data_IF_212474874002
#
_entry.id   IF_212474874002
#
_cell.length_a   1.000
_cell.length_b   1.000
_cell.length_c   1.000
_cell.angle_alpha   90.00
_cell.angle_beta   90.00
_cell.angle_gamma   90.00
#
_symmetry.space_group_name_H-M   'P 1'
#
loop_
_entity.id
_entity.type
_entity.pdbx_description
1 polymer ?
#
# COMPACT_ATOMS: atom_id res chain seq x y z
N UNK A 1 30.80 -24.52 78.41
CA UNK A 1 30.50 -23.77 77.55
C UNK A 1 31.06 -23.33 75.68
N UNK A 2 31.70 -24.12 75.59
CA UNK A 2 32.65 -23.80 74.63
C UNK A 2 31.85 -24.79 73.16
N UNK A 3 31.46 -25.70 73.39
CA UNK A 3 30.90 -26.82 72.56
C UNK A 3 29.15 -26.03 72.28
N UNK A 4 28.47 -25.24 72.62
CA UNK A 4 27.50 -24.72 72.58
C UNK A 4 27.31 -23.80 71.46
N UNK A 5 28.70 -22.98 71.78
CA UNK A 5 28.74 -21.68 71.04
C UNK A 5 29.40 -21.46 68.75
N UNK A 6 29.94 -23.32 69.55
CA UNK A 6 30.22 -23.56 67.68
C UNK A 6 29.36 -23.98 66.86
N UNK A 7 28.12 -25.02 67.72
CA UNK A 7 27.06 -25.35 67.23
C UNK A 7 25.85 -24.10 66.96
N UNK A 8 26.03 -22.93 67.35
CA UNK A 8 25.24 -21.82 66.96
C UNK A 8 25.99 -20.92 66.27
N UNK A 9 27.08 -20.66 66.08
CA UNK A 9 27.61 -20.51 64.41
C UNK A 9 27.84 -21.18 62.86
N UNK A 10 27.17 -22.62 63.11
CA UNK A 10 27.68 -23.44 62.25
C UNK A 10 26.06 -23.11 61.53
N UNK A 11 24.74 -23.17 62.38
CA UNK A 11 23.42 -22.85 61.79
C UNK A 11 23.45 -21.11 61.25
N UNK A 12 24.01 -20.27 61.69
CA UNK A 12 24.04 -18.78 61.55
C UNK A 12 24.08 -19.51 60.16
N UNK A 13 25.61 -19.78 59.75
CA UNK A 13 26.47 -19.97 58.54
C UNK A 13 25.46 -20.83 57.98
N UNK A 14 24.93 -21.77 57.66
CA UNK A 14 24.12 -22.50 57.07
C UNK A 14 23.04 -21.98 56.60
N UNK A 15 22.11 -20.90 57.69
CA UNK A 15 21.14 -19.85 56.97
C UNK A 15 21.59 -18.94 56.42
N UNK A 16 22.49 -18.55 56.33
CA UNK A 16 22.71 -16.88 55.45
C UNK A 16 23.28 -18.01 54.13
N UNK A 17 23.73 -18.65 54.06
CA UNK A 17 24.11 -19.78 52.75
C UNK A 17 23.27 -20.28 52.05
N UNK A 18 21.43 -20.55 52.40
CA UNK A 18 20.55 -20.80 51.96
C UNK A 18 19.85 -19.96 52.22
N UNK A 19 19.89 -18.36 52.36
CA UNK A 19 19.46 -17.23 51.91
C UNK A 19 19.94 -16.39 51.13
N UNK A 20 21.44 -16.81 51.11
CA UNK A 20 21.81 -15.90 49.30
C UNK A 20 21.65 -17.27 48.61
N UNK A 21 21.36 -18.34 48.66
CA UNK A 21 20.64 -19.38 47.82
C UNK A 21 19.72 -19.16 46.95
N UNK A 22 18.80 -18.91 47.85
CA UNK A 22 17.37 -18.44 47.56
C UNK A 22 17.16 -16.95 47.25
N UNK A 23 18.09 -16.15 47.40
CA UNK A 23 17.90 -15.08 46.79
C UNK A 23 18.53 -14.45 45.17
N UNK A 24 19.63 -15.58 44.91
CA UNK A 24 20.42 -16.22 43.31
C UNK A 24 18.96 -16.87 42.76
N UNK A 25 18.58 -17.72 43.29
CA UNK A 25 16.94 -18.24 42.87
C UNK A 25 16.28 -17.58 42.30
N UNK A 26 15.46 -16.50 42.75
CA UNK A 26 14.71 -15.79 42.85
C UNK A 26 15.31 -14.78 42.25
N UNK A 27 16.05 -14.27 41.95
CA UNK A 27 16.80 -13.23 40.69
C UNK A 27 17.03 -13.94 39.09
N UNK A 28 17.08 -15.71 39.19
CA UNK A 28 16.80 -16.38 38.20
C UNK A 28 15.41 -16.38 37.81
N UNK A 29 14.25 -15.87 38.61
CA UNK A 29 13.08 -16.51 37.91
C UNK A 29 12.44 -15.22 37.68
N UNK A 30 12.72 -14.36 37.27
CA UNK A 30 12.05 -13.18 36.11
C UNK A 30 13.09 -12.84 35.32
N UNK A 31 13.26 -13.65 34.55
CA UNK A 31 13.33 -13.13 32.86
C UNK A 31 12.34 -13.06 32.71
N UNK A 32 11.65 -12.28 32.37
CA UNK A 32 10.52 -11.60 31.15
C UNK A 32 10.45 -12.57 30.14
N UNK A 33 10.00 -13.58 30.04
CA UNK A 33 10.00 -14.41 28.64
C UNK A 33 9.67 -13.07 27.74
N UNK A 34 10.88 -12.97 26.95
CA UNK A 34 10.40 -11.50 25.74
C UNK A 34 10.12 -12.48 24.90
N UNK A 35 8.47 -11.83 25.20
CA UNK A 35 7.44 -12.27 23.62
C UNK A 35 8.30 -11.68 22.22
N UNK A 36 8.48 -12.78 21.63
CA UNK A 36 8.92 -12.65 20.18
C UNK A 36 8.04 -11.36 19.98
N UNK A 37 8.46 -10.33 18.97
CA UNK A 37 7.81 -9.21 18.54
C UNK A 37 6.78 -9.60 17.39
N UNK A 38 5.74 -8.74 17.51
CA UNK A 38 4.42 -9.21 16.44
C UNK A 38 4.14 -8.03 15.95
N UNK A 39 4.00 -8.31 14.37
CA UNK A 39 3.51 -7.12 13.72
C UNK A 39 2.14 -7.55 12.62
N UNK A 40 0.89 -6.76 12.76
CA UNK A 40 0.37 -7.00 11.89
C UNK A 40 -0.23 -5.95 10.95
N UNK A 41 -0.08 -5.90 9.86
CA UNK A 41 -0.46 -5.63 8.78
C UNK A 41 -1.81 -5.51 7.96
N UNK A 42 -2.15 -4.39 7.69
CA UNK A 42 -3.04 -3.91 6.84
C UNK A 42 -2.32 -3.69 4.98
N UNK A 43 -2.38 -4.73 3.96
CA UNK A 43 -2.35 -4.27 2.54
C UNK A 43 -3.33 -4.13 1.38
N UNK A 44 -2.87 -2.94 1.20
CA UNK A 44 -3.36 -2.63 0.25
C UNK A 44 -2.83 -2.74 -1.70
N UNK A 45 -1.68 -3.44 -1.26
CA UNK A 45 -0.71 -3.80 -2.22
C UNK A 45 -0.80 -5.17 -2.92
N UNK A 46 -0.28 -5.76 -4.04
CA UNK A 46 -0.50 -7.18 -4.24
C UNK A 46 0.37 -8.02 -3.35
N UNK A 47 -0.45 -9.17 -2.81
CA UNK A 47 -0.09 -9.74 -1.40
C UNK A 47 1.28 -10.33 -1.18
N UNK A 48 2.19 -10.57 -2.61
CA UNK A 48 3.03 -10.82 -2.75
C UNK A 48 4.21 -9.84 -2.35
N UNK A 49 3.31 -8.41 -2.47
CA UNK A 49 4.59 -7.54 -2.33
C UNK A 49 4.17 -6.97 -0.64
N UNK A 50 3.53 -7.56 -0.17
CA UNK A 50 3.09 -7.43 1.26
C UNK A 50 3.78 -8.94 2.31
N UNK A 51 3.95 -9.43 1.62
CA UNK A 51 4.48 -11.15 1.70
C UNK A 51 5.87 -10.88 2.27
N UNK A 52 6.64 -10.07 1.17
CA UNK A 52 7.51 -10.06 0.35
C UNK A 52 8.58 -9.46 1.81
N UNK A 53 8.13 -7.84 1.96
CA UNK A 53 8.49 -7.24 2.65
C UNK A 53 8.71 -7.66 4.23
N UNK A 54 7.21 -7.99 4.45
CA UNK A 54 7.15 -8.81 5.74
C UNK A 54 7.87 -9.74 6.19
N UNK A 55 8.04 -10.87 5.73
CA UNK A 55 8.77 -11.84 5.53
C UNK A 55 10.34 -11.64 5.88
N UNK A 56 11.03 -10.76 4.60
CA UNK A 56 11.81 -9.97 4.87
C UNK A 56 12.73 -9.44 5.88
N UNK A 57 11.46 -8.64 6.27
CA UNK A 57 11.87 -7.77 7.38
C UNK A 57 11.70 -8.41 9.08
N UNK A 58 10.79 -9.59 8.92
CA UNK A 58 10.77 -10.08 9.82
C UNK A 58 11.71 -11.56 10.45
N UNK A 59 12.16 -12.07 9.41
CA UNK A 59 13.31 -12.56 9.22
C UNK A 59 14.58 -11.97 9.84
N UNK A 60 14.88 -10.69 9.48
CA UNK A 60 16.07 -9.89 10.12
C UNK A 60 15.89 -9.37 11.21
N UNK A 61 14.68 -9.23 12.00
CA UNK A 61 14.17 -8.48 13.08
C UNK A 61 14.13 -9.38 13.91
N UNK A 62 13.93 -10.51 13.89
CA UNK A 62 13.44 -11.95 15.01
C UNK A 62 11.85 -11.24 15.61
N UNK A 63 10.99 -11.86 14.25
CA UNK A 63 9.45 -10.92 14.72
C UNK A 63 8.70 -12.27 14.21
N UNK A 64 7.50 -12.05 14.61
CA UNK A 64 6.46 -12.98 13.71
C UNK A 64 5.29 -11.91 13.23
N UNK A 65 4.90 -12.17 11.94
CA UNK A 65 3.66 -10.77 11.02
C UNK A 65 2.65 -11.80 10.95
N UNK A 66 1.35 -11.15 10.83
CA UNK A 66 0.07 -11.66 10.12
C UNK A 66 -0.23 -10.64 9.53
N UNK A 67 -1.02 -10.77 8.23
CA UNK A 67 -1.62 -9.42 7.49
C UNK A 67 -2.47 -9.62 6.62
N UNK A 68 -3.10 -8.81 6.30
CA UNK A 68 -4.87 -9.11 5.40
C UNK A 68 -4.79 -8.05 4.13
N UNK A 69 -5.19 -8.66 3.05
CA UNK A 69 -5.02 -8.00 2.23
C UNK A 69 -6.47 -7.35 1.64
N UNK A 70 -6.20 -6.36 1.53
CA UNK A 70 -7.41 -5.05 1.31
C UNK A 70 -7.39 -4.41 -0.03
N UNK A 71 -8.25 -4.21 -0.75
CA UNK A 71 -8.59 -2.74 -1.44
C UNK A 71 -8.27 -1.86 -0.83
N UNK A 72 -7.98 -0.45 -1.54
CA UNK A 72 -7.70 0.50 -0.45
C UNK A 72 -8.96 1.08 0.01
N UNK A 73 -10.51 1.15 -0.64
CA UNK A 73 -11.54 1.43 0.11
C UNK A 73 -12.10 0.77 1.09
N UNK A 74 -11.60 -0.55 0.83
CA UNK A 74 -12.39 -1.47 2.25
C UNK A 74 -11.19 -1.44 3.20
N UNK A 75 -9.94 -1.03 2.65
CA UNK A 75 -8.69 -0.59 4.25
C UNK A 75 -9.62 0.41 4.54
N UNK A 76 -9.93 1.98 4.54
CA UNK A 76 -9.88 2.70 4.78
C UNK A 76 -11.43 2.73 5.87
N UNK A 77 -12.24 2.10 5.01
CA UNK A 77 -13.31 1.25 6.13
C UNK A 77 -13.64 0.57 7.12
N UNK A 78 -12.59 -0.53 6.78
CA UNK A 78 -12.46 -1.06 8.00
C UNK A 78 -11.42 -0.75 9.04
N UNK A 79 -10.84 0.47 8.86
CA UNK A 79 -9.82 1.53 9.90
C UNK A 79 -10.46 2.32 10.06
N UNK A 80 -11.54 2.85 9.50
CA UNK A 80 -12.49 3.53 10.69
C UNK A 80 -13.62 2.64 11.48
N UNK A 81 -14.11 1.70 11.12
CA UNK A 81 -15.03 0.57 11.67
C UNK A 81 -13.75 0.21 13.29
N UNK A 82 -12.74 -0.04 13.07
CA UNK A 82 -12.08 -0.17 14.23
C UNK A 82 -11.00 1.05 15.11
N UNK A 83 -11.84 1.82 14.79
CA UNK A 83 -11.26 3.01 15.35
C UNK A 83 -11.11 2.94 17.13
N UNK A 84 -11.75 2.46 17.69
CA UNK A 84 -11.67 2.47 19.23
C UNK A 84 -10.82 1.37 19.66
N UNK A 85 -10.43 0.66 18.84
CA UNK A 85 -9.75 -0.77 19.16
C UNK A 85 -9.29 -1.43 17.87
N UNK A 86 -8.06 -0.47 17.50
CA UNK A 86 -7.16 -0.74 16.05
C UNK A 86 -6.72 -1.91 16.25
N UNK A 87 -6.69 -3.28 14.72
CA UNK A 87 -6.24 -4.64 15.11
C UNK A 87 -4.34 -4.28 14.26
N UNK A 88 -4.48 -3.78 13.36
CA UNK A 88 -2.95 -3.19 12.63
C UNK A 88 -2.30 -2.52 13.09
N UNK A 89 -0.87 -2.29 12.99
CA UNK A 89 0.10 -1.65 13.51
C UNK A 89 0.23 -0.62 12.32
N UNK A 90 0.16 -1.17 11.12
CA UNK A 90 0.38 -0.60 9.84
C UNK A 90 -0.14 -1.07 8.49
N UNK A 91 0.07 0.17 7.65
CA UNK A 91 -0.80 -0.06 6.55
C UNK A 91 0.52 0.29 5.31
N UNK A 92 0.90 -1.15 4.56
CA UNK A 92 1.14 -1.12 3.15
C UNK A 92 0.77 -0.94 2.63
N UNK A 93 0.71 -0.09 0.85
CA UNK A 93 0.44 0.01 -0.01
C UNK A 93 -1.18 1.10 0.17
N UNK A 94 -1.50 1.04 -0.98
CA UNK A 94 -2.90 2.24 -1.25
C UNK A 94 -2.07 3.62 -1.23
N UNK A 95 -3.18 4.28 -2.06
CA UNK A 95 -3.14 5.39 -2.59
C UNK A 95 -2.68 6.24 -1.38
N UNK A 96 -1.78 7.42 -1.65
CA UNK A 96 -1.54 8.88 -0.62
C UNK A 96 -2.81 9.14 -0.05
N UNK A 97 -3.42 9.17 -1.14
CA UNK A 97 -4.95 9.95 -0.73
C UNK A 97 -5.69 9.11 0.35
N UNK A 98 -5.99 7.99 0.20
CA UNK A 98 -6.34 6.99 1.40
C UNK A 98 -5.63 7.41 2.76
N UNK A 99 -4.25 7.37 2.77
CA UNK A 99 -3.73 7.66 3.62
C UNK A 99 -3.89 8.97 4.34
N UNK A 100 -4.26 10.16 3.60
CA UNK A 100 -4.68 11.25 3.98
C UNK A 100 -5.96 11.19 4.76
N UNK A 101 -6.81 10.65 3.94
CA UNK A 101 -8.31 10.46 4.74
C UNK A 101 -8.25 10.01 5.98
N UNK A 102 -7.38 8.62 6.46
CA UNK A 102 -6.91 8.34 7.56
C UNK A 102 -6.41 9.46 8.52
N UNK A 103 -5.93 10.34 8.25
CA UNK A 103 -4.87 11.36 8.71
C UNK A 103 -6.29 12.21 9.39
N UNK A 104 -6.40 12.78 7.93
CA UNK A 104 -7.87 13.73 8.42
C UNK A 104 -8.89 13.25 9.26
N UNK A 105 -9.03 12.20 9.56
CA UNK A 105 -10.23 11.05 10.46
C UNK A 105 -9.34 10.77 11.46
N UNK A 106 -8.09 11.41 11.69
CA UNK A 106 -7.10 11.11 13.54
C UNK A 106 -7.19 9.59 13.34
N UNK A 107 -7.08 8.55 12.61
CA UNK A 107 -6.11 7.29 12.30
C UNK A 107 -5.44 6.57 12.24
N UNK A 108 -4.29 7.38 11.85
CA UNK A 108 -3.00 7.35 11.70
C UNK A 108 -2.25 8.17 13.14
N UNK A 109 -1.23 7.98 12.71
CA UNK A 109 -0.12 8.55 14.09
C UNK A 109 1.16 8.98 12.99
N UNK A 110 1.81 9.71 13.43
CA UNK A 110 3.50 10.33 12.52
C UNK A 110 4.51 9.28 12.77
N UNK A 111 4.86 9.19 11.90
CA UNK A 111 6.57 8.57 11.92
C UNK A 111 7.60 9.40 12.29
N UNK A 112 8.45 8.94 13.19
CA UNK A 112 9.76 10.11 13.26
C UNK A 112 10.42 10.58 12.40
N UNK A 113 10.92 12.17 12.69
CA UNK A 113 11.85 12.82 11.59
C UNK A 113 13.02 12.16 11.16
N UNK A 114 13.71 11.37 12.04
CA UNK A 114 14.24 10.78 11.20
C UNK A 114 14.32 9.92 9.62
N UNK A 115 13.31 9.66 9.03
CA UNK A 115 12.66 9.09 7.90
C UNK A 115 12.12 10.08 7.18
N UNK A 116 12.34 11.29 6.95
CA UNK A 116 11.87 12.29 6.12
C UNK A 116 12.32 12.36 4.95
N UNK A 117 11.75 12.14 3.71
CA UNK A 117 12.06 12.21 2.25
C UNK A 117 10.95 13.37 1.37
N UNK A 118 11.46 14.65 1.92
CA UNK A 118 10.95 15.91 1.55
C UNK A 118 9.94 15.77 0.69
N UNK A 119 9.94 14.90 -0.63
CA UNK A 119 8.96 14.89 -2.15
C UNK A 119 7.99 14.05 -2.06
N UNK A 120 7.87 13.03 -1.06
CA UNK A 120 6.70 12.01 -1.03
C UNK A 120 6.52 11.47 0.23
N UNK A 121 6.04 12.20 0.57
CA UNK A 121 5.72 12.49 1.99
C UNK A 121 4.19 13.13 2.20
N UNK A 122 3.47 13.05 3.42
CA UNK A 122 3.22 13.75 4.10
C UNK A 122 3.59 15.22 5.16
N UNK A 123 3.68 16.67 4.52
CA UNK A 123 4.36 17.41 5.83
C UNK A 123 3.98 17.04 6.79
N UNK A 124 2.97 16.61 7.64
CA UNK A 124 2.99 16.43 9.20
C UNK A 124 3.53 15.22 9.47
N UNK A 125 4.10 14.12 8.58
CA UNK A 125 4.71 12.82 8.75
C UNK A 125 3.44 11.77 9.05
N UNK A 126 2.29 11.78 8.77
CA UNK A 126 1.30 10.73 8.83
C UNK A 126 1.42 9.37 7.74
N UNK A 127 2.28 9.36 6.72
CA UNK A 127 2.38 8.61 5.45
C UNK A 127 3.62 9.34 4.64
N UNK A 128 4.55 8.09 4.34
CA UNK A 128 5.55 8.37 3.46
C UNK A 128 4.96 7.16 2.19
N UNK A 129 6.02 7.73 1.19
CA UNK A 129 5.57 7.08 -0.15
C UNK A 129 6.93 6.06 -0.21
N UNK A 130 6.56 5.10 -0.63
CA UNK A 130 7.83 4.09 -0.78
C UNK A 130 7.71 3.45 -2.41
N UNK A 131 6.69 3.79 -3.35
CA UNK A 131 6.70 3.63 -4.49
C UNK A 131 5.75 4.80 -5.35
N UNK A 132 6.45 4.96 -6.43
CA UNK A 132 5.70 5.40 -7.38
C UNK A 132 5.07 4.70 -8.71
N UNK A 133 3.78 4.65 -9.00
CA UNK A 133 3.05 3.93 -10.15
C UNK A 133 3.09 5.17 -10.73
N UNK A 134 2.91 4.49 -12.30
CA UNK A 134 2.40 5.23 -13.54
C UNK A 134 0.81 4.81 -13.93
N UNK A 135 0.06 5.60 -14.02
CA UNK A 135 -0.61 4.95 -15.08
C UNK A 135 -0.45 4.50 -16.99
N UNK A 136 -1.01 2.89 -17.38
CA UNK A 136 -0.99 2.80 -18.35
C UNK A 136 -1.87 2.39 -18.84
N UNK A 137 -2.39 2.88 -20.34
CA UNK A 137 -2.81 1.53 -21.05
C UNK A 137 -2.58 0.34 -21.51
N UNK A 138 -3.35 -0.78 -20.60
CA UNK A 138 -3.01 -2.18 -20.96
C UNK A 138 -3.79 -2.41 -22.79
N UNK A 139 -3.26 -3.12 -23.47
CA UNK A 139 -3.64 -3.77 -24.78
C UNK A 139 -3.25 -4.98 -24.98
N UNK A 140 -4.24 -6.39 -25.55
CA UNK A 140 -3.91 -6.79 -25.82
C UNK A 140 -4.05 -7.20 -27.29
N UNK A 141 -2.17 -7.50 -27.79
CA UNK A 141 -1.99 -7.21 -28.88
C UNK A 141 -2.21 -8.04 -30.06
N UNK A 142 -2.54 -9.18 -29.51
CA UNK A 142 -3.64 -10.23 -30.29
C UNK A 142 -4.69 -10.02 -30.85
N UNK A 143 -5.46 -9.17 -30.11
CA UNK A 143 -6.70 -8.57 -30.64
C UNK A 143 -6.69 -7.44 -30.90
N UNK A 144 -5.90 -6.38 -31.12
CA UNK A 144 -6.01 -5.56 -31.30
C UNK A 144 -5.49 -5.73 -32.94
N UNK A 145 -4.34 -6.30 -33.66
CA UNK A 145 -4.12 -7.16 -34.48
C UNK A 145 -5.02 -7.60 -35.55
N UNK A 146 -5.94 -8.38 -34.56
CA UNK A 146 -6.85 -8.96 -35.11
C UNK A 146 -7.85 -7.93 -35.88
N UNK A 147 -8.04 -6.81 -34.98
CA UNK A 147 -9.50 -6.48 -35.28
C UNK A 147 -9.31 -5.00 -35.90
N UNK A 148 -7.87 -4.38 -35.93
CA UNK A 148 -7.84 -3.10 -36.29
C UNK A 148 -6.01 -3.09 -37.29
N UNK A 149 -5.20 -4.03 -36.88
CA UNK A 149 -4.41 -4.31 -37.79
C UNK A 149 -3.52 -3.41 -37.62
N UNK A 150 -2.95 -2.10 -38.27
CA UNK A 150 -1.78 -1.00 -38.30
C UNK A 150 -2.53 0.17 -37.93
N UNK A 151 -3.97 -0.12 -37.23
CA UNK A 151 -4.21 1.26 -36.77
C UNK A 151 -3.63 1.63 -35.35
N UNK A 152 -3.44 3.06 -35.26
CA UNK A 152 -2.45 3.89 -34.12
C UNK A 152 -3.31 3.22 -32.58
N UNK A 153 -2.37 2.84 -31.58
CA UNK A 153 -3.04 2.60 -30.51
C UNK A 153 -3.26 4.15 -29.83
N UNK A 154 -4.48 3.51 -28.90
CA UNK A 154 -4.83 5.21 -27.72
C UNK A 154 -3.89 5.12 -26.82
N UNK A 155 -3.56 6.73 -26.85
CA UNK A 155 -2.67 7.42 -26.20
C UNK A 155 -3.11 8.16 -24.33
N UNK A 156 -4.51 8.48 -24.91
CA UNK A 156 -4.58 9.13 -23.57
C UNK A 156 -6.50 8.83 -23.10
N UNK A 157 -6.95 8.89 -21.75
CA UNK A 157 -7.96 8.60 -22.15
C UNK A 157 -9.08 8.62 -22.41
N UNK A 158 -8.67 9.97 -22.94
CA UNK A 158 -9.80 10.89 -24.17
C UNK A 158 -9.80 9.78 -25.51
N UNK A 159 -9.07 9.27 -25.92
CA UNK A 159 -9.16 8.36 -27.21
C UNK A 159 -9.57 6.96 -27.07
N UNK A 160 -9.80 6.32 -25.59
CA UNK A 160 -10.93 5.02 -25.11
C UNK A 160 -12.36 5.45 -25.16
N UNK A 161 -12.64 6.96 -24.82
CA UNK A 161 -13.78 7.28 -25.32
C UNK A 161 -14.63 7.06 -26.79
N UNK A 162 -13.62 6.42 -27.78
CA UNK A 162 -14.09 6.10 -29.30
C UNK A 162 -15.00 5.04 -29.31
N UNK A 163 -16.52 4.92 -30.00
CA UNK A 163 -17.45 4.33 -30.23
C UNK A 163 -16.81 2.73 -30.96
N UNK A 164 -15.19 2.95 -31.07
CA UNK A 164 -15.41 1.73 -31.38
C UNK A 164 -14.51 0.29 -30.47
N UNK A 165 -14.39 1.34 -29.33
CA UNK A 165 -14.18 0.83 -27.99
C UNK A 165 -15.33 -0.14 -27.36
N UNK A 166 -16.67 -0.03 -27.77
CA UNK A 166 -17.73 -0.45 -27.29
C UNK A 166 -17.62 -1.89 -26.30
N UNK A 167 -17.86 -1.88 -25.23
CA UNK A 167 -17.62 -3.20 -24.43
C UNK A 167 -15.99 -3.97 -24.42
N UNK A 168 -15.22 -2.91 -24.29
CA UNK A 168 -14.01 -3.63 -24.73
C UNK A 168 -13.14 -3.00 -23.84
N UNK A 169 -12.69 -2.35 -23.10
CA UNK A 169 -12.68 -1.18 -22.15
C UNK A 169 -12.74 -1.80 -20.47
N UNK A 170 -11.73 -2.36 -19.63
CA UNK A 170 -11.54 -2.92 -18.42
C UNK A 170 -11.45 -1.77 -17.59
N UNK A 171 -12.21 -1.20 -16.51
CA UNK A 171 -11.19 -0.22 -15.57
C UNK A 171 -11.40 -0.73 -14.25
N UNK A 172 -10.63 -0.30 -13.17
CA UNK A 172 -10.88 -0.39 -11.59
C UNK A 172 -11.84 0.55 -11.08
N UNK A 173 -13.28 0.31 -11.03
CA UNK A 173 -13.85 0.90 -9.96
C UNK A 173 -13.34 1.71 -9.06
N UNK A 174 -13.92 3.14 -8.79
CA UNK A 174 -13.18 3.90 -7.71
C UNK A 174 -13.81 4.01 -6.43
N UNK A 175 -14.82 3.35 -6.79
CA UNK A 175 -15.45 3.27 -5.17
C UNK A 175 -14.90 1.64 -4.54
N UNK A 176 -13.48 1.80 -4.84
CA UNK A 176 -13.26 0.14 -4.07
C UNK A 176 -11.72 0.05 -4.62
N UNK A 177 -11.29 0.95 -5.63
CA UNK A 177 -9.96 0.55 -6.02
C UNK A 177 -9.42 2.16 -5.78
N UNK A 178 -8.19 2.09 -5.56
CA UNK A 178 -6.84 3.37 -5.18
C UNK A 178 -6.92 3.78 -6.76
N UNK A 179 -6.25 3.05 -7.29
CA UNK A 179 -5.86 2.94 -9.22
C UNK A 179 -7.40 3.57 -9.54
N UNK A 180 -8.84 2.99 -9.74
CA UNK A 180 -9.55 3.47 -9.98
C UNK A 180 -10.17 5.51 -9.60
N UNK A 181 -9.70 5.56 -8.12
CA UNK A 181 -9.57 6.89 -7.70
C UNK A 181 -8.90 7.86 -8.57
N UNK A 182 -7.47 7.01 -9.02
CA UNK A 182 -6.14 7.83 -9.44
C UNK A 182 -6.69 7.92 -11.03
N UNK A 183 -7.68 7.05 -11.73
CA UNK A 183 -8.18 7.90 -13.01
C UNK A 183 -9.01 8.38 -13.16
N UNK A 184 -10.12 8.71 -11.93
CA UNK A 184 -11.06 9.14 -11.79
C UNK A 184 -10.81 11.09 -11.51
N UNK A 185 -9.10 10.92 -10.69
CA UNK A 185 -8.63 12.40 -10.43
C UNK A 185 -8.04 12.41 -11.93
N UNK A 186 -7.46 11.87 -12.83
CA UNK A 186 -6.59 12.10 -13.60
C UNK A 186 -7.93 12.75 -14.94
N UNK A 187 -9.16 12.56 -15.00
CA UNK A 187 -10.11 12.73 -15.95
C UNK A 187 -10.63 14.44 -15.44
N UNK A 188 -10.29 14.56 -14.08
CA UNK A 188 -11.17 15.81 -13.85
C UNK A 188 -9.65 16.68 -14.03
N UNK A 189 -8.62 16.63 -13.31
CA UNK A 189 -7.38 17.71 -13.89
C UNK A 189 -6.95 17.36 -15.14
N UNK A 190 -6.86 16.66 -15.74
CA UNK A 190 -6.38 16.46 -17.34
C UNK A 190 -7.64 16.91 -18.44
N UNK A 191 -9.00 16.88 -18.07
CA UNK A 191 -10.09 17.61 -18.98
C UNK A 191 -10.63 18.83 -18.95
N UNK A 192 -11.06 19.67 -17.20
CA UNK A 192 -11.53 20.63 -16.85
C UNK A 192 -12.79 20.32 -17.51
N UNK A 193 -13.17 21.24 -18.05
CA UNK A 193 -15.03 21.33 -18.52
C UNK A 193 -14.95 20.34 -19.36
N UNK A 194 -14.46 19.38 -19.45
CA UNK A 194 -14.64 18.66 -20.68
C UNK A 194 -14.64 17.24 -19.95
N UNK A 195 -14.40 17.05 -18.24
CA UNK A 195 -14.16 16.11 -17.54
C UNK A 195 -15.68 15.15 -17.90
N UNK A 196 -16.44 15.58 -17.23
CA UNK A 196 -18.00 15.40 -17.01
C UNK A 196 -18.44 14.21 -18.12
N UNK A 197 -18.02 14.87 -19.53
CA UNK A 197 -18.34 14.35 -20.77
C UNK A 197 -17.46 12.68 -21.24
N UNK A 198 -16.34 13.49 -20.94
CA UNK A 198 -14.62 12.11 -21.03
C UNK A 198 -15.08 11.16 -20.11
N UNK A 199 -15.86 11.65 -18.78
CA UNK A 199 -15.89 10.49 -18.00
C UNK A 199 -17.08 9.64 -18.13
N UNK A 200 -18.12 10.64 -18.55
CA UNK A 200 -19.41 9.26 -19.37
C UNK A 200 -19.56 8.45 -20.54
N UNK A 201 -18.65 8.66 -21.55
CA UNK A 201 -18.50 8.31 -22.40
C UNK A 201 -16.89 7.10 -22.01
N UNK A 202 -16.38 7.26 -21.23
CA UNK A 202 -15.85 6.25 -20.48
C UNK A 202 -16.30 5.41 -19.72
N UNK A 203 -17.50 5.37 -18.81
CA UNK A 203 -18.23 4.53 -18.21
C UNK A 203 -19.30 3.77 -19.69
N UNK A 204 -19.56 4.13 -20.33
CA UNK A 204 -20.25 4.05 -21.68
C UNK A 204 -19.55 2.95 -22.40
N UNK A 205 -18.34 3.08 -22.27
CA UNK A 205 -17.64 2.14 -23.36
C UNK A 205 -16.65 0.55 -22.06
N UNK A 206 -16.64 0.93 -20.85
CA UNK A 206 -16.32 -0.22 -19.76
C UNK A 206 -17.75 -0.72 -19.83
N UNK A 207 -16.91 -2.55 -20.15
CA UNK A 207 -17.65 -3.47 -20.50
C UNK A 207 -17.65 -3.96 -18.74
N UNK A 208 -16.50 -4.05 -17.96
CA UNK A 208 -16.73 -4.36 -16.40
C UNK A 208 -16.07 -3.05 -15.64
N UNK A 209 -16.48 -2.93 -14.72
CA UNK A 209 -15.64 -2.18 -12.91
C UNK A 209 -14.89 -3.49 -12.19
N UNK A 210 -14.00 -3.34 -12.18
CA UNK A 210 -13.19 -4.40 -11.13
C UNK A 210 -13.06 -3.50 -9.48
N UNK A 211 -12.84 -4.96 -8.56
CA UNK A 211 -13.11 -4.06 -7.25
C UNK A 211 -11.90 -3.93 -7.05
N UNK A 212 -10.57 -4.24 -7.88
CA UNK A 212 -9.17 -3.65 -7.69
C UNK A 212 -8.30 -3.28 -8.46
N UNK A 213 -7.04 -2.52 -8.64
CA UNK A 213 -6.74 -2.25 -9.37
C UNK A 213 -5.95 -3.05 -10.42
N UNK A 214 -5.43 -3.77 -9.90
CA UNK A 214 -4.51 -4.78 -11.17
C UNK A 214 -5.14 -5.79 -11.30
N UNK A 215 -6.36 -6.59 -11.45
CA UNK A 215 -7.54 -6.96 -12.43
C UNK A 215 -7.88 -6.48 -13.88
N UNK A 216 -7.93 -5.53 -14.23
CA UNK A 216 -8.04 -5.02 -15.52
C UNK A 216 -6.92 -5.30 -16.11
N UNK A 217 -5.56 -5.48 -15.75
CA UNK A 217 -4.44 -6.37 -16.35
C UNK A 217 -4.53 -7.67 -17.13
N UNK A 218 -5.01 -8.36 -15.54
CA UNK A 218 -5.85 -9.91 -16.04
C UNK A 218 -6.63 -9.90 -17.18
N UNK A 219 -7.55 -9.53 -17.43
CA UNK A 219 -8.96 -9.47 -18.52
C UNK A 219 -8.36 -9.42 -19.68
N UNK A 220 -7.14 -8.47 -19.48
CA UNK A 220 -6.55 -8.04 -21.24
C UNK A 220 -5.56 -8.95 -21.35
N UNK A 221 -4.63 -9.55 -20.89
CA UNK A 221 -4.02 -10.45 -20.98
C UNK A 221 -4.83 -11.96 -21.37
N UNK A 222 -5.84 -12.43 -20.56
CA UNK A 222 -6.75 -13.42 -21.00
C UNK A 222 -6.76 -13.30 -22.52
N UNK A 223 -7.41 -11.98 -23.05
CA UNK A 223 -8.17 -11.55 -24.51
C UNK A 223 -9.59 -11.92 -24.14
N UNK A 224 -10.00 -11.04 -22.59
CA UNK A 224 -11.28 -11.57 -22.56
C UNK A 224 -11.80 -9.88 -22.67
N UNK A 225 -10.71 -8.97 -23.01
CA UNK A 225 -11.16 -7.66 -23.24
C UNK A 225 -9.77 -6.98 -24.10
N UNK A 226 -9.95 -6.21 -25.09
CA UNK A 226 -8.70 -5.58 -25.86
C UNK A 226 -8.31 -4.45 -24.78
N UNK A 227 -8.62 -3.71 -23.82
CA UNK A 227 -8.34 -2.56 -23.49
C UNK A 227 -8.64 -2.46 -21.77
N UNK A 228 -7.71 -2.00 -21.07
CA UNK A 228 -8.15 -1.67 -19.72
C UNK A 228 -6.65 -0.17 -19.29
N UNK A 229 -6.96 0.34 -17.94
CA UNK A 229 -5.87 1.10 -17.85
C UNK A 229 -6.36 0.49 -16.19
N UNK A 230 -5.01 0.49 -16.24
CA UNK A 230 -4.04 0.50 -14.46
C UNK A 230 -2.68 1.02 -14.37
N UNK A 231 -2.22 0.28 -12.94
CA UNK A 231 -0.78 0.81 -13.16
C UNK A 231 0.33 0.12 -14.00
N UNK A 232 1.41 0.46 -14.41
CA UNK A 232 2.42 0.31 -15.33
C UNK A 232 2.87 -1.34 -14.59
N UNK A 233 3.46 -1.12 -13.49
CA UNK A 233 4.22 -2.45 -12.93
C UNK A 233 3.15 -3.61 -12.82
N UNK A 234 1.79 -3.46 -12.82
CA UNK A 234 1.30 -4.89 -13.03
C UNK A 234 1.01 -5.38 -14.25
N UNK A 235 1.14 -4.45 -15.44
CA UNK A 235 1.42 -4.27 -16.56
C UNK A 235 2.70 -4.95 -16.70
N UNK A 236 3.42 -4.77 -16.71
CA UNK A 236 4.73 -5.34 -16.74
C UNK A 236 4.78 -6.91 -16.09
N UNK A 237 4.60 -7.09 -15.31
CA UNK A 237 4.53 -8.16 -14.38
C UNK A 237 3.54 -9.51 -15.25
N UNK A 238 2.71 -9.46 -16.30
CA UNK A 238 2.48 -10.34 -17.34
C UNK A 238 3.36 -10.28 -18.56
N UNK A 239 3.50 -9.08 -18.98
CA UNK A 239 4.58 -9.21 -20.23
C UNK A 239 5.67 -9.95 -19.70
N UNK A 240 6.82 -10.02 -18.85
CA UNK A 240 7.78 -11.14 -18.54
C UNK A 240 7.04 -12.36 -18.07
N UNK A 241 5.68 -12.62 -18.15
CA UNK A 241 5.48 -13.98 -18.39
C UNK A 241 4.67 -14.27 -19.48
N UNK A 242 5.21 -13.47 -20.57
CA UNK A 242 5.03 -13.70 -22.17
C UNK A 242 3.22 -13.47 -22.44
N UNK A 243 2.54 -12.89 -21.87
CA UNK A 243 1.34 -12.44 -22.64
C UNK A 243 1.53 -11.11 -23.15
N UNK A 244 0.32 -11.26 -24.50
CA UNK A 244 0.78 -10.17 -25.51
C UNK A 244 -0.11 -8.72 -25.08
N UNK A 245 0.58 -8.35 -24.07
CA UNK A 245 -0.02 -7.33 -23.82
C UNK A 245 1.28 -6.07 -23.82
N UNK A 246 0.78 -5.06 -24.10
CA UNK A 246 1.43 -3.69 -24.03
C UNK A 246 1.05 -2.80 -23.16
N UNK A 247 2.14 -2.11 -22.72
CA UNK A 247 1.33 -0.53 -21.92
C UNK A 247 1.74 0.60 -22.53
N UNK A 248 0.66 1.25 -23.04
CA UNK A 248 0.89 2.68 -23.23
C UNK A 248 0.99 3.90 -22.12
N UNK A 249 2.22 4.33 -21.35
CA UNK A 249 1.69 5.36 -20.51
C UNK A 249 1.24 6.35 -20.39
N UNK A 250 0.60 6.58 -19.67
CA UNK A 250 0.15 7.94 -19.24
C UNK A 250 0.84 8.64 -18.50
N UNK A 251 0.54 10.52 -18.80
CA UNK A 251 0.99 11.35 -17.79
C UNK A 251 0.36 11.30 -16.36
N UNK A 252 0.37 10.65 -15.95
CA UNK A 252 -0.29 10.35 -14.70
C UNK A 252 -0.01 9.56 -13.79
N UNK A 253 0.42 9.78 -12.25
CA UNK A 253 0.92 9.31 -11.43
C UNK A 253 0.64 8.73 -10.45
N UNK A 254 0.62 8.03 -9.16
CA UNK A 254 0.39 8.02 -7.56
C UNK A 254 1.48 7.55 -7.27
N UNK A 255 1.22 7.91 -5.82
CA UNK A 255 2.37 7.00 -4.88
C UNK A 255 1.14 5.95 -4.41
N UNK A 256 2.42 4.89 -4.17
CA UNK A 256 1.82 3.72 -3.06
C UNK A 256 2.38 4.30 -1.71
N UNK A 257 1.94 4.36 -0.55
CA UNK A 257 2.39 4.88 0.99
C UNK A 257 2.50 3.61 1.82
N UNK A 258 3.18 4.19 2.87
CA UNK A 258 3.33 3.48 4.18
C UNK A 258 2.66 4.69 5.53
N UNK A 259 1.88 3.35 5.91
CA UNK A 259 1.56 4.69 7.50
C UNK A 259 1.61 3.76 8.32
N UNK A 260 1.72 4.44 9.91
CA UNK A 260 1.06 3.56 11.10
C UNK A 260 0.43 3.83 11.69
N UNK A 261 -1.08 3.04 11.88
CA UNK A 261 -2.30 2.84 12.95
C UNK A 261 -2.17 4.19 14.64
N UNK A 262 -2.90 4.70 14.63
CA UNK A 262 -3.21 5.50 16.16
C UNK A 262 -3.20 4.23 17.05
N UNK A 263 -2.95 4.20 18.04
CA UNK A 263 -3.67 3.13 19.56
C UNK A 263 -2.95 2.32 19.71
N UNK A 264 -1.98 1.87 18.89
CA UNK A 264 -1.64 0.12 18.58
C UNK A 264 -0.44 0.74 20.13
N UNK A 265 0.03 -0.61 20.18
CA UNK A 265 1.11 -1.22 21.73
C UNK A 265 2.68 -0.99 20.57
N UNK A 266 2.82 -1.48 19.38
CA UNK A 266 3.41 -1.78 18.89
C UNK A 266 4.65 -1.01 17.79
N UNK A 267 4.62 0.23 18.55
CA UNK A 267 4.84 1.51 17.92
C UNK A 267 6.66 1.80 17.50
N UNK A 268 7.53 0.98 18.18
CA UNK A 268 9.09 0.82 17.85
C UNK A 268 9.14 -0.01 16.96
N UNK A 269 8.50 -0.71 16.39
CA UNK A 269 8.19 -2.61 15.70
C UNK A 269 7.82 -1.31 14.23
N UNK A 270 6.55 -1.05 14.64
CA UNK A 270 5.93 -0.10 13.22
C UNK A 270 6.95 0.54 12.58
N UNK A 271 7.77 1.23 13.41
CA UNK A 271 8.79 2.32 13.25
C UNK A 271 9.74 1.75 12.57
N UNK A 272 10.44 0.71 13.05
CA UNK A 272 11.77 -0.04 12.68
C UNK A 272 11.22 -0.76 10.86
N UNK A 273 10.17 -1.60 10.71
CA UNK A 273 9.36 -1.99 9.68
C UNK A 273 9.03 -0.92 8.42
N UNK A 274 8.87 0.19 8.95
CA UNK A 274 8.80 1.30 8.43
C UNK A 274 10.27 1.71 7.34
N UNK A 275 11.28 2.10 8.37
CA UNK A 275 12.68 2.64 7.69
C UNK A 275 13.26 0.91 7.33
N UNK A 276 12.63 -0.10 7.33
CA UNK A 276 13.41 -1.42 6.52
C UNK A 276 12.66 -1.08 4.88
N UNK A 277 11.39 -0.77 4.99
CA UNK A 277 10.44 -0.06 3.54
C UNK A 277 11.35 0.47 3.14
N UNK A 278 11.65 1.35 3.46
CA UNK A 278 12.34 2.68 3.12
C UNK A 278 14.65 2.11 2.76
N UNK A 279 14.81 1.15 3.28
CA UNK A 279 15.94 1.22 3.14
C UNK A 279 16.69 0.54 1.69
N UNK A 280 17.52 0.18 1.50
CA UNK A 280 18.15 -0.18 0.13
C UNK A 280 17.81 -1.78 0.24
N UNK A 281 17.16 -2.40 1.08
CA UNK A 281 16.86 -3.85 0.83
C UNK A 281 15.86 -3.82 0.72
N UNK A 282 14.67 -2.94 1.66
CA UNK A 282 13.19 -3.28 0.86
C UNK A 282 13.18 -2.50 -0.35
N UNK A 283 13.69 -1.14 -0.59
CA UNK A 283 13.57 -0.86 -1.79
C UNK A 283 13.80 -1.90 -2.84
N UNK A 284 15.02 -2.71 -2.57
CA UNK A 284 15.70 -4.04 -3.62
C UNK A 284 13.96 -5.01 -4.09
N UNK A 285 14.17 -5.43 -2.74
CA UNK A 285 12.43 -6.40 -2.29
C UNK A 285 11.52 -5.72 -3.53
N UNK A 286 11.23 -4.18 -3.17
CA UNK A 286 10.31 -4.02 -3.87
C UNK A 286 10.75 -3.74 -5.58
N UNK A 287 11.59 -3.34 -6.08
CA UNK A 287 11.83 -3.76 -7.58
C UNK A 287 11.80 -5.10 -8.22
N UNK A 288 11.64 -6.03 -7.47
CA UNK A 288 11.72 -7.30 -7.50
C UNK A 288 10.03 -7.91 -7.90
N UNK A 289 9.12 -7.17 -6.70
CA UNK A 289 7.87 -7.80 -7.28
C UNK A 289 6.78 -6.76 -7.27
N UNK A 290 6.76 -5.49 -7.59
CA UNK A 290 6.10 -4.81 -7.46
C UNK A 290 6.35 -3.87 -9.49
N UNK A 291 7.58 -3.81 -9.66
CA UNK A 291 8.06 -3.25 -10.45
C UNK A 291 7.44 -1.72 -10.83
N UNK A 292 6.78 -0.82 -10.26
CA UNK A 292 6.89 0.27 -9.90
C UNK A 292 7.94 0.75 -9.41
N UNK A 293 8.45 2.55 -9.74
CA UNK A 293 9.49 2.97 -9.14
C UNK A 293 9.79 3.21 -7.75
N UNK A 294 10.53 2.61 -6.74
CA UNK A 294 10.88 3.36 -5.88
C UNK A 294 11.23 4.76 -5.53
N UNK A 295 11.19 4.85 -4.35
CA UNK A 295 11.04 6.34 -4.02
C UNK A 295 12.66 7.22 -4.04
N UNK A 296 13.81 6.18 -3.96
CA UNK A 296 14.86 6.87 -3.63
C UNK A 296 15.18 6.49 -5.52
N UNK A 297 15.24 6.13 -6.08
CA UNK A 297 15.37 6.44 -7.82
C UNK A 297 14.60 7.46 -8.08
N UNK A 298 13.58 8.35 -8.02
CA UNK A 298 12.90 9.24 -8.12
C UNK A 298 13.66 10.68 -7.95
N UNK A 299 14.09 10.76 -6.68
CA UNK A 299 14.77 11.87 -5.81
C UNK A 299 16.00 12.26 -7.14
N UNK A 300 16.46 11.78 -7.93
CA UNK A 300 17.71 11.95 -8.87
C UNK A 300 16.91 12.29 -10.21
N UNK A 301 15.82 12.32 -10.79
CA UNK A 301 15.48 12.03 -11.91
C UNK A 301 13.76 13.22 -12.29
N UNK A 302 13.17 13.39 -11.97
CA UNK A 302 11.92 14.46 -12.13
C UNK A 302 11.39 15.13 -10.73
N UNK A 303 11.23 15.96 -10.48
CA UNK A 303 9.96 16.11 -9.75
C UNK A 303 9.02 15.79 -9.97
N UNK A 304 8.45 14.66 -9.07
CA UNK A 304 6.46 14.77 -9.01
C UNK A 304 5.89 15.51 -8.89
N UNK A 305 4.89 16.75 -9.62
CA UNK A 305 4.67 17.68 -9.21
C UNK A 305 2.95 17.33 -8.51
N UNK A 306 3.02 16.67 -7.49
CA UNK A 306 1.86 16.04 -7.08
C UNK A 306 1.04 17.75 -6.20
N UNK A 307 -0.05 17.82 -6.44
CA UNK A 307 -0.97 18.91 -5.45
C UNK A 307 -0.83 18.17 -4.24
N UNK A 308 -0.34 17.57 -3.20
CA UNK A 308 -0.55 17.28 -2.01
C UNK A 308 -1.59 17.89 -1.00
N UNK A 309 -2.96 18.71 -1.64
CA UNK A 309 -2.97 19.29 -1.02
C UNK A 309 -4.36 18.94 -0.24
N UNK A 310 -5.26 19.74 0.87
CA UNK A 310 -6.00 18.99 1.49
C UNK A 310 -7.62 19.34 0.74
N UNK A 311 -7.24 19.73 -0.63
CA UNK A 311 -8.67 20.09 -1.19
C UNK A 311 -9.49 19.04 -1.71
N UNK A 312 -8.23 18.05 -2.03
CA UNK A 312 -8.33 16.79 -3.18
C UNK A 312 -9.02 15.62 -2.84
N UNK A 313 -8.97 15.70 -1.41
CA UNK A 313 -10.03 14.91 -0.80
C UNK A 313 -11.44 15.26 -0.53
N UNK A 314 -11.95 16.34 -0.51
CA UNK A 314 -12.89 16.84 -0.67
C UNK A 314 -13.29 16.97 -2.18
N UNK A 315 -12.72 17.49 -3.52
CA UNK A 315 -13.25 17.21 -4.96
C UNK A 315 -13.44 15.76 -5.20
N UNK A 316 -12.47 14.78 -4.37
CA UNK A 316 -12.47 13.02 -4.80
C UNK A 316 -13.78 13.07 -4.86
N UNK A 317 -14.56 13.25 -3.53
CA UNK A 317 -15.78 12.82 -3.38
C UNK A 317 -17.01 13.42 -4.26
N UNK A 318 -17.03 14.66 -4.38
CA UNK A 318 -17.71 15.05 -5.46
C UNK A 318 -17.61 14.18 -7.02
N UNK A 319 -16.63 13.70 -7.20
CA UNK A 319 -16.07 12.99 -8.48
C UNK A 319 -16.79 12.11 -8.38
N UNK A 320 -16.44 11.05 -6.90
CA UNK A 320 -16.96 9.67 -6.93
C UNK A 320 -18.36 9.93 -7.26
N UNK A 321 -19.02 10.80 -6.45
CA UNK A 321 -21.11 11.27 -6.30
C UNK A 321 -21.17 11.56 -7.84
N UNK A 322 -20.45 12.11 -8.92
CA UNK A 322 -21.17 12.19 -10.27
C UNK A 322 -20.56 10.60 -10.84
N UNK A 323 -19.28 10.16 -10.78
CA UNK A 323 -19.17 8.85 -11.50
C UNK A 323 -20.46 7.67 -10.98
N UNK A 324 -20.82 7.84 -9.38
CA UNK A 324 -22.20 6.69 -9.58
C UNK A 324 -23.36 7.47 -9.96
N UNK A 325 -23.75 8.75 -9.88
CA UNK A 325 -24.57 9.21 -10.85
C UNK A 325 -24.29 9.38 -12.63
N UNK A 326 -23.72 8.84 -13.09
CA UNK A 326 -23.66 8.59 -14.36
C UNK A 326 -23.54 6.76 -14.47
N UNK A 327 -23.24 5.93 -13.67
CA UNK A 327 -22.92 4.81 -13.87
C UNK A 327 -24.41 4.10 -13.38
N UNK A 328 -25.82 5.01 -12.93
CA UNK A 328 -27.03 4.51 -12.32
C UNK A 328 -28.26 4.36 -13.74
N UNK A 329 -27.69 5.65 -15.13
CA UNK A 329 -28.07 5.97 -16.33
C UNK A 329 -27.89 5.22 -17.25
#
# INVERSE_FOLDING_TARGET
MRKGMLFLLSIICLMSIWIVRNNEQTKQGTAARETVPHLTAYVSAKEDIGRALLSSYCEQAGCTYEFVRLSTEELVRRVTKEADHPRADVIIGGTWDAHQTLKQRGLSTPFPSDMDQAELQDPDRYWIGYEVERLAIVINTDVWNERFGAVAYPKTLADLTAKRYQNELILPDPNHSGTGATILQAVFDGYGTKAEEVLRQLIERTRLFTANGFAPTSYVASGEAMLGVNFIGDQQSLREKYYPVKSIPLDTYSINAISKLKGRTQQKQANAFMRFVLSADGQAILRKVSFGTPTYAIAKTQPIQQNVGQDIVADYRDYLRLFNQLQDK
#
